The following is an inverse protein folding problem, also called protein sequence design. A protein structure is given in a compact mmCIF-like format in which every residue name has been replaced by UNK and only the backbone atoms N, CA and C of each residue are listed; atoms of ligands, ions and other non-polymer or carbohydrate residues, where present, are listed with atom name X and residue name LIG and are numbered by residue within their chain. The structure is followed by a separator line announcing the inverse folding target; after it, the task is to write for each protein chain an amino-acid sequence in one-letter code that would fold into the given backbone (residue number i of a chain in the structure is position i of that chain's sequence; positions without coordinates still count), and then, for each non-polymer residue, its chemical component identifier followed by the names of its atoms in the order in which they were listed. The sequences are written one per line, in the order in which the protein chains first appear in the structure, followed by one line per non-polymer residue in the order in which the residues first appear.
data_IF_998345653923
#
_entry.id   IF_998345653923
#
_cell.length_a   1.000
_cell.length_b   1.000
_cell.length_c   1.000
_cell.angle_alpha   90.00
_cell.angle_beta   90.00
_cell.angle_gamma   90.00
#
_symmetry.space_group_name_H-M   'P 1'
#
loop_
_entity.id
_entity.type
_entity.pdbx_description
1 polymer ?
#
# COMPACT_ATOMS: atom_id res chain seq x y z
N UNK A 1 36.64 8.38 -45.33
CA UNK A 1 36.18 8.79 -43.88
C UNK A 1 34.99 8.42 -43.40
N UNK A 2 34.49 7.28 -42.95
CA UNK A 2 32.86 7.51 -42.80
C UNK A 2 32.92 7.15 -41.42
N UNK A 3 32.66 8.12 -40.40
CA UNK A 3 32.41 8.08 -38.65
C UNK A 3 31.29 7.39 -38.65
N UNK A 4 31.28 6.04 -38.50
CA UNK A 4 30.34 5.14 -37.59
C UNK A 4 30.04 5.86 -35.91
N UNK A 5 29.03 6.07 -35.62
CA UNK A 5 29.14 6.62 -34.76
C UNK A 5 28.50 5.23 -33.79
N UNK A 6 29.15 5.08 -32.23
CA UNK A 6 28.36 3.84 -31.93
C UNK A 6 26.88 4.19 -31.51
N UNK A 7 26.74 3.08 -32.00
CA UNK A 7 24.95 2.92 -31.12
C UNK A 7 25.05 2.86 -30.07
N UNK A 8 24.59 3.27 -29.34
CA UNK A 8 24.58 3.37 -27.73
C UNK A 8 22.41 2.52 -27.86
N UNK A 9 22.84 1.47 -27.88
CA UNK A 9 21.35 0.76 -27.57
C UNK A 9 20.88 0.55 -26.30
N UNK A 10 20.17 1.43 -25.90
CA UNK A 10 19.11 2.00 -24.67
C UNK A 10 18.97 0.75 -23.26
N UNK A 11 19.60 0.25 -22.64
CA UNK A 11 19.27 -0.77 -21.88
C UNK A 11 17.73 -1.37 -21.78
N UNK A 12 17.45 -2.83 -21.89
CA UNK A 12 16.56 -2.75 -22.42
C UNK A 12 15.67 -2.08 -21.16
N UNK A 13 14.39 -1.66 -21.60
CA UNK A 13 13.19 -0.69 -20.65
C UNK A 13 12.50 -1.69 -20.22
N UNK A 14 12.61 -2.40 -19.01
CA UNK A 14 11.66 -3.02 -18.53
C UNK A 14 10.07 -2.59 -17.92
N UNK A 15 9.42 -3.61 -17.94
CA UNK A 15 7.94 -2.93 -17.80
C UNK A 15 7.26 -2.20 -16.61
N UNK A 16 8.33 -2.91 -15.72
CA UNK A 16 8.21 -2.11 -13.88
C UNK A 16 9.42 -1.20 -13.82
N UNK A 17 9.86 -0.66 -14.85
CA UNK A 17 11.09 0.34 -14.74
C UNK A 17 12.68 -0.15 -14.06
N UNK A 18 13.46 0.39 -13.58
CA UNK A 18 14.85 0.56 -13.29
C UNK A 18 14.24 -0.31 -12.01
N UNK A 19 15.31 -1.34 -11.82
CA UNK A 19 15.02 -2.54 -10.23
C UNK A 19 16.34 -1.07 -9.21
N UNK A 20 15.90 -0.89 -7.75
CA UNK A 20 16.84 -0.75 -6.95
C UNK A 20 16.95 -1.45 -5.64
N UNK A 21 17.94 -1.82 -5.29
CA UNK A 21 18.06 -3.19 -4.03
C UNK A 21 18.64 -1.92 -2.81
N UNK A 22 17.88 -2.16 -1.65
CA UNK A 22 18.71 -1.72 -0.65
C UNK A 22 18.77 -3.10 -0.01
N UNK A 23 19.75 -2.97 1.42
CA UNK A 23 20.15 -4.04 2.59
C UNK A 23 20.58 -3.52 3.61
N UNK A 24 20.07 -4.19 4.76
CA UNK A 24 20.26 -4.05 6.15
C UNK A 24 20.46 -5.01 7.16
N UNK A 25 21.89 -5.62 7.35
CA UNK A 25 22.17 -6.98 8.02
C UNK A 25 22.04 -8.57 7.11
N UNK A 26 20.92 -9.33 7.06
CA UNK A 26 20.20 -10.35 6.24
C UNK A 26 18.96 -9.80 5.63
N UNK A 27 18.22 -8.55 5.79
CA UNK A 27 17.68 -7.77 4.92
C UNK A 27 17.49 -7.50 3.66
N UNK A 28 17.03 -7.72 2.51
CA UNK A 28 16.87 -6.51 1.50
C UNK A 28 15.62 -6.93 1.23
N UNK A 29 15.63 -5.47 0.55
CA UNK A 29 14.28 -5.18 -0.26
C UNK A 29 14.85 -4.40 -1.67
N UNK A 30 13.73 -5.07 -2.73
CA UNK A 30 14.10 -4.41 -3.67
C UNK A 30 12.38 -3.32 -4.19
N UNK A 31 12.69 -2.26 -4.84
CA UNK A 31 11.97 -1.01 -4.71
C UNK A 31 12.36 -1.09 -6.37
N UNK A 32 11.07 -0.72 -7.11
CA UNK A 32 11.27 -0.89 -9.03
C UNK A 32 10.33 0.87 -9.17
N UNK A 33 10.85 1.54 -10.60
CA UNK A 33 10.87 3.04 -10.17
C UNK A 33 8.96 2.79 -10.72
N UNK A 34 8.30 2.25 -11.69
CA UNK A 34 6.88 2.26 -11.78
C UNK A 34 6.19 2.38 -10.39
N UNK A 35 5.69 3.44 -10.20
CA UNK A 35 4.68 3.39 -9.00
C UNK A 35 5.85 3.78 -7.64
N UNK A 36 7.00 3.42 -8.05
CA UNK A 36 7.78 3.63 -6.75
C UNK A 36 7.33 2.25 -5.79
N UNK A 37 7.65 1.30 -6.24
CA UNK A 37 6.33 -0.17 -5.79
C UNK A 37 7.77 -1.01 -5.26
N UNK A 38 6.93 -1.53 -3.94
CA UNK A 38 8.33 -2.24 -3.14
C UNK A 38 7.50 -4.10 -4.13
N UNK A 39 9.01 -4.24 -4.99
CA UNK A 39 8.81 -5.50 -5.70
C UNK A 39 9.27 -6.62 -4.94
N UNK A 40 9.57 -6.76 -3.94
CA UNK A 40 9.74 -7.80 -3.21
C UNK A 40 10.87 -7.26 -1.55
N UNK A 41 10.61 -7.76 -0.79
CA UNK A 41 11.16 -7.62 1.02
C UNK A 41 11.54 -9.00 1.59
N UNK A 42 12.99 -9.10 2.05
CA UNK A 42 13.38 -10.53 2.44
C UNK A 42 13.79 -10.23 3.60
N UNK A 43 13.72 -10.93 4.40
CA UNK A 43 14.30 -11.11 5.65
C UNK A 43 14.10 -12.23 6.69
N UNK A 44 15.55 -13.25 7.36
CA UNK A 44 15.46 -14.29 7.50
C UNK A 44 15.11 -15.31 6.78
N UNK A 45 15.96 -15.31 5.33
CA UNK A 45 15.82 -16.06 4.05
C UNK A 45 14.02 -16.14 3.71
N UNK A 46 13.29 -15.54 4.14
CA UNK A 46 11.91 -15.60 3.49
C UNK A 46 11.51 -14.57 2.86
N UNK A 47 10.73 -13.99 2.33
CA UNK A 47 9.87 -13.22 1.49
C UNK A 47 8.81 -13.05 2.29
N UNK A 48 8.50 -11.45 2.81
CA UNK A 48 7.93 -10.72 3.82
C UNK A 48 6.94 -10.32 3.30
N UNK A 49 6.45 -9.79 1.84
CA UNK A 49 5.50 -9.58 0.80
C UNK A 49 5.82 -10.21 -0.58
N UNK A 50 4.57 -10.61 -1.16
CA UNK A 50 4.35 -11.55 -2.21
C UNK A 50 5.17 -10.65 -3.12
N UNK A 51 6.56 -11.12 -3.58
CA UNK A 51 7.25 -10.81 -4.67
C UNK A 51 6.64 -10.69 -6.28
N UNK A 52 7.14 -9.98 -7.14
CA UNK A 52 6.95 -9.36 -8.52
C UNK A 52 8.40 -9.29 -9.31
N UNK A 53 8.34 -9.72 -10.78
CA UNK A 53 10.17 -9.52 -11.04
C UNK A 53 9.68 -7.80 -11.91
N UNK A 54 11.05 -7.23 -12.05
CA UNK A 54 10.68 -5.96 -12.91
C UNK A 54 10.60 -6.14 -14.14
N UNK A 55 10.69 -7.37 -15.14
CA UNK A 55 10.71 -7.57 -16.16
C UNK A 55 8.82 -8.28 -16.32
N UNK A 56 7.82 -7.77 -15.86
CA UNK A 56 6.57 -8.17 -15.88
C UNK A 56 5.94 -6.83 -15.67
N UNK A 57 4.98 -6.64 -15.66
CA UNK A 57 3.70 -5.30 -16.23
C UNK A 57 3.38 -6.00 -14.08
N UNK A 58 3.97 -4.78 -13.86
CA UNK A 58 3.03 -5.16 -11.86
C UNK A 58 1.73 -5.84 -11.85
N UNK A 59 1.44 -7.03 -11.12
CA UNK A 59 0.28 -7.43 -10.88
C UNK A 59 -0.49 -6.73 -10.19
N UNK A 60 -1.63 -6.72 -9.78
CA UNK A 60 -2.46 -6.33 -9.00
C UNK A 60 -2.06 -4.91 -8.08
N UNK A 61 -1.26 -4.32 -8.70
CA UNK A 61 -0.94 -2.92 -7.60
C UNK A 61 0.53 -3.23 -6.49
N UNK A 62 0.80 -5.11 -6.58
CA UNK A 62 1.60 -5.28 -5.44
C UNK A 62 3.11 -4.04 -5.47
N UNK A 63 2.84 -4.00 -4.21
CA UNK A 63 3.87 -3.23 -3.43
C UNK A 63 3.49 -1.39 -3.91
N UNK A 64 2.79 -1.25 -4.95
CA UNK A 64 2.32 0.26 -5.22
C UNK A 64 2.05 1.95 -4.18
N UNK A 65 2.97 2.99 -4.95
CA UNK A 65 2.79 3.81 -4.18
C UNK A 65 1.18 4.64 -4.14
N UNK A 66 0.06 4.71 -3.57
CA UNK A 66 -1.05 5.07 -3.73
C UNK A 66 -1.24 6.36 -3.47
N UNK A 67 -1.32 7.59 -4.79
CA UNK A 67 -2.12 8.63 -4.49
C UNK A 67 -2.21 9.52 -5.42
N UNK A 68 -2.98 10.46 -5.61
CA UNK A 68 -3.65 11.26 -4.17
C UNK A 68 -4.72 10.88 -3.51
N UNK A 69 -5.31 9.59 -3.75
CA UNK A 69 -6.01 8.67 -2.94
C UNK A 69 -5.96 7.51 -3.17
N UNK A 70 -5.83 6.76 -1.99
CA UNK A 70 -5.97 5.14 -2.00
C UNK A 70 -7.84 4.56 -2.25
N UNK A 71 -7.57 3.13 -2.48
CA UNK A 71 -8.79 2.69 -2.73
C UNK A 71 -9.69 3.71 -3.78
N UNK A 72 -10.83 3.47 -3.80
CA UNK A 72 -11.85 4.23 -4.93
C UNK A 72 -12.55 5.08 -4.65
N UNK A 73 -12.67 6.17 -5.66
CA UNK A 73 -13.55 7.05 -6.04
C UNK A 73 -14.67 6.74 -7.13
N UNK A 74 -16.16 6.33 -6.59
CA UNK A 74 -17.07 5.94 -7.13
C UNK A 74 -17.27 7.10 -8.16
N UNK A 75 -17.59 6.60 -9.32
CA UNK A 75 -18.04 6.57 -10.74
C UNK A 75 -17.06 8.49 -11.44
N UNK A 76 -15.89 8.35 -10.63
CA UNK A 76 -14.84 8.94 -10.93
C UNK A 76 -15.14 10.55 -10.69
N UNK A 77 -16.59 10.71 -9.60
CA UNK A 77 -17.17 12.08 -9.50
C UNK A 77 -16.90 12.64 -8.17
N UNK A 78 -16.43 13.30 -7.75
CA UNK A 78 -16.50 14.34 -6.12
C UNK A 78 -16.66 15.75 -6.64
N UNK A 79 -16.69 16.24 -5.41
CA UNK A 79 -17.03 17.50 -4.98
C UNK A 79 -15.82 18.42 -4.48
N UNK A 80 -14.69 18.99 -4.78
CA UNK A 80 -13.64 19.82 -4.13
C UNK A 80 -13.63 20.63 -5.04
N UNK A 81 -13.77 22.29 -4.22
CA UNK A 81 -13.71 23.55 -5.35
C UNK A 81 -14.34 23.33 -6.89
N UNK A 82 -15.85 22.91 -6.65
CA UNK A 82 -16.60 22.42 -8.04
C UNK A 82 -16.83 20.91 -8.08
N UNK A 83 -17.39 20.69 -8.91
CA UNK A 83 -17.33 19.05 -9.25
C UNK A 83 -16.04 18.96 -10.40
N UNK A 84 -15.58 17.81 -10.25
CA UNK A 84 -14.39 16.98 -10.33
C UNK A 84 -14.99 15.56 -10.97
N UNK A 85 -14.69 15.20 -12.06
CA UNK A 85 -14.89 13.95 -13.09
C UNK A 85 -13.21 13.32 -13.25
N UNK A 86 -12.73 12.25 -12.72
CA UNK A 86 -12.01 11.65 -12.84
C UNK A 86 -11.82 10.43 -13.88
N UNK A 87 -11.22 10.13 -14.62
CA UNK A 87 -11.03 9.25 -15.56
C UNK A 87 -11.18 7.60 -14.68
N UNK A 88 -11.95 6.80 -14.94
CA UNK A 88 -12.55 5.17 -14.52
C UNK A 88 -11.27 4.33 -15.19
N UNK A 89 -11.00 3.95 -13.73
CA UNK A 89 -9.63 3.22 -13.87
C UNK A 89 -9.98 1.74 -13.67
N UNK A 90 -10.71 1.27 -12.91
CA UNK A 90 -11.76 0.23 -13.06
C UNK A 90 -13.49 0.60 -13.63
N UNK A 91 -13.02 0.12 -14.78
CA UNK A 91 -14.39 0.55 -15.59
C UNK A 91 -15.66 -0.81 -15.94
N UNK A 92 -15.19 -1.90 -15.15
CA UNK A 92 -15.62 -2.96 -14.42
C UNK A 92 -16.75 -2.99 -13.29
N UNK A 93 -16.13 -1.77 -12.76
CA UNK A 93 -16.77 -1.74 -11.40
C UNK A 93 -17.31 0.23 -11.38
N UNK A 94 -16.99 0.57 -12.67
CA UNK A 94 -17.22 2.12 -12.78
C UNK A 94 -16.53 3.07 -11.60
N UNK A 95 -15.72 3.02 -11.56
CA UNK A 95 -14.13 3.91 -10.40
C UNK A 95 -13.35 4.29 -10.78
N UNK A 96 -12.70 4.96 -10.74
CA UNK A 96 -11.32 5.53 -10.07
C UNK A 96 -10.81 5.28 -9.10
N UNK A 97 -9.70 4.22 -9.59
CA UNK A 97 -9.12 3.57 -8.48
C UNK A 97 -7.90 4.00 -8.51
N UNK A 98 -7.09 4.02 -6.94
CA UNK A 98 -5.82 4.03 -6.74
C UNK A 98 -4.84 5.26 -7.04
N UNK A 99 -5.66 6.41 -7.36
CA UNK A 99 -4.66 7.37 -7.27
C UNK A 99 -4.20 7.39 -8.98
N UNK A 100 -3.31 8.71 -9.26
CA UNK A 100 -2.25 9.16 -10.32
C UNK A 100 -1.15 8.55 -10.96
N UNK A 101 -0.58 7.90 -9.74
CA UNK A 101 0.91 7.54 -9.35
C UNK A 101 1.32 6.61 -9.66
N UNK A 102 0.84 5.74 -9.30
CA UNK A 102 0.81 3.91 -9.12
C UNK A 102 1.28 3.99 -10.66
N UNK A 103 1.14 4.05 -11.74
CA UNK A 103 1.91 3.51 -13.15
C UNK A 103 2.69 4.50 -13.87
N UNK A 104 2.94 5.77 -13.27
CA UNK A 104 4.26 6.75 -13.42
C UNK A 104 5.42 5.60 -13.19
N UNK A 105 6.64 6.33 -14.44
CA UNK A 105 7.94 6.25 -13.57
C UNK A 105 8.50 6.67 -13.05
N UNK A 106 9.05 6.50 -11.57
CA UNK A 106 9.33 7.86 -11.18
C UNK A 106 11.05 8.24 -10.84
N UNK A 107 11.07 9.13 -10.76
CA UNK A 107 12.26 9.91 -10.82
C UNK A 107 13.49 9.34 -9.59
N UNK A 108 14.35 8.92 -9.39
CA UNK A 108 15.37 8.60 -7.95
C UNK A 108 16.01 9.64 -7.34
N UNK A 109 15.95 10.12 -6.89
CA UNK A 109 16.36 11.29 -5.86
C UNK A 109 18.11 10.61 -5.71
N UNK A 110 17.74 9.74 -4.32
CA UNK A 110 18.62 9.06 -3.51
C UNK A 110 18.89 7.66 -4.02
N UNK A 111 19.79 7.07 -3.80
CA UNK A 111 19.57 5.43 -3.58
C UNK A 111 20.73 5.30 -2.67
N UNK A 112 21.05 4.59 -1.66
CA UNK A 112 22.08 4.24 -1.01
C UNK A 112 21.97 2.91 -0.66
N UNK A 113 23.28 2.58 0.32
CA UNK A 113 22.77 0.71 0.91
C UNK A 113 21.31 0.71 1.49
N UNK A 114 20.62 1.41 2.52
CA UNK A 114 19.83 0.77 3.31
C UNK A 114 18.81 1.88 2.88
N UNK A 115 18.71 2.86 1.56
CA UNK A 115 17.33 3.79 1.95
C UNK A 115 17.66 4.15 0.26
N UNK A 116 15.91 4.29 -0.79
CA UNK A 116 15.72 4.91 -1.56
C UNK A 116 14.86 6.30 -1.87
N UNK A 117 15.03 7.15 -2.36
CA UNK A 117 14.35 8.63 -2.46
C UNK A 117 14.04 7.97 -3.63
N UNK A 118 12.30 8.27 -4.10
CA UNK A 118 11.34 8.76 -5.25
C UNK A 118 11.20 9.27 -5.54
N UNK A 119 10.89 10.11 -6.15
CA UNK A 119 9.61 11.82 -6.73
C UNK A 119 9.32 11.79 -7.74
N UNK A 120 7.94 11.80 -7.81
CA UNK A 120 7.10 12.29 -8.95
C UNK A 120 6.43 13.19 -8.69
N UNK A 121 5.25 13.76 -10.21
CA UNK A 121 4.63 14.60 -9.75
C UNK A 121 3.29 14.25 -10.49
N UNK A 122 2.26 15.15 -9.86
CA UNK A 122 0.88 14.85 -10.13
C UNK A 122 1.02 16.55 -10.86
N UNK A 123 0.80 16.47 -12.55
CA UNK A 123 0.55 17.41 -13.01
C UNK A 123 -1.02 17.52 -12.96
N UNK A 124 -1.78 18.72 -13.47
CA UNK A 124 -3.16 19.23 -13.46
C UNK A 124 -3.69 18.70 -14.78
N UNK A 125 -4.68 18.04 -14.15
CA UNK A 125 -5.24 16.93 -15.69
C UNK A 125 -7.42 16.98 -15.18
N UNK A 126 -7.64 16.21 -16.26
CA UNK A 126 -9.06 16.78 -15.81
C UNK A 126 -9.53 15.53 -14.46
N UNK A 127 -10.59 16.52 -13.48
CA UNK A 127 -10.71 15.95 -13.15
C UNK A 127 -9.81 15.54 -11.17
N UNK A 128 -8.45 16.13 -11.69
CA UNK A 128 -7.28 16.58 -10.72
C UNK A 128 -6.98 18.18 -11.22
N UNK A 129 -7.58 18.99 -10.90
CA UNK A 129 -6.22 20.89 -11.75
C UNK A 129 -5.33 20.70 -10.55
N UNK A 130 -4.98 20.09 -9.49
CA UNK A 130 -3.73 20.66 -8.49
C UNK A 130 -2.38 19.77 -8.81
N UNK A 131 -1.53 20.86 -8.77
CA UNK A 131 -0.01 20.11 -9.10
C UNK A 131 0.59 19.94 -7.97
N UNK A 132 0.85 18.45 -7.54
CA UNK A 132 1.29 17.98 -6.59
C UNK A 132 2.61 17.28 -6.92
N UNK A 133 3.55 17.89 -5.97
CA UNK A 133 4.96 16.80 -5.70
C UNK A 133 4.82 15.80 -4.51
N UNK A 134 5.25 14.47 -4.76
CA UNK A 134 4.78 13.42 -4.37
C UNK A 134 6.50 12.76 -3.70
N UNK A 135 6.85 12.46 -2.92
CA UNK A 135 8.07 12.02 -2.86
C UNK A 135 7.68 10.63 -1.85
N UNK A 136 8.60 9.59 -2.09
CA UNK A 136 8.61 8.20 -1.02
C UNK A 136 10.10 7.80 -0.66
N UNK A 137 10.14 7.53 0.42
CA UNK A 137 11.07 7.16 1.45
C UNK A 137 11.30 5.77 1.37
N UNK A 138 11.88 4.96 1.04
CA UNK A 138 12.13 3.59 1.85
C UNK A 138 13.68 3.40 2.30
N UNK A 139 13.26 3.11 3.69
CA UNK A 139 14.39 2.90 4.32
C UNK A 139 14.38 1.41 5.19
N UNK A 140 15.24 1.26 4.64
CA UNK A 140 15.76 -0.51 5.63
C UNK A 140 16.50 -0.39 6.64
N UNK A 141 15.75 -0.36 8.45
CA UNK A 141 16.70 -0.71 9.26
C UNK A 141 16.33 -1.71 10.00
N UNK A 142 17.25 -1.75 11.88
CA UNK A 142 16.72 -2.88 12.39
C UNK A 142 15.45 -3.22 12.87
N UNK A 143 14.55 -2.33 13.01
CA UNK A 143 13.09 -2.51 13.07
C UNK A 143 12.40 -2.52 11.88
N UNK A 144 12.97 -2.49 10.45
CA UNK A 144 12.48 -3.13 9.10
C UNK A 144 12.36 -2.60 7.76
N UNK A 145 11.30 -2.34 7.32
CA UNK A 145 11.44 -1.45 5.87
C UNK A 145 10.35 -0.49 6.40
N UNK A 146 10.81 0.91 6.92
CA UNK A 146 9.87 2.41 6.92
C UNK A 146 9.83 2.52 5.16
N UNK A 147 8.49 2.98 4.89
CA UNK A 147 8.27 3.48 3.85
C UNK A 147 7.56 5.02 3.96
N UNK A 148 8.18 6.38 4.04
CA UNK A 148 7.27 7.74 4.19
C UNK A 148 7.06 8.27 2.80
N UNK A 149 5.79 8.69 2.59
CA UNK A 149 5.57 9.19 1.61
C UNK A 149 4.70 10.59 1.55
N UNK A 150 5.75 11.71 1.22
CA UNK A 150 5.64 13.37 1.71
C UNK A 150 4.65 13.57 0.31
N UNK A 151 3.70 14.46 0.49
CA UNK A 151 2.88 15.58 -0.42
C UNK A 151 3.08 16.54 -0.45
N UNK A 152 3.65 17.46 -1.46
CA UNK A 152 3.65 18.83 -1.38
C UNK A 152 2.83 19.71 -2.49
N UNK A 153 1.96 20.54 -1.94
CA UNK A 153 0.89 21.15 -2.78
C UNK A 153 1.95 22.03 -3.12
N UNK A 154 2.12 22.41 -4.71
CA UNK A 154 2.49 23.25 -5.71
C UNK A 154 2.06 24.17 -6.33
N UNK A 155 0.70 24.02 -6.03
CA UNK A 155 -1.02 25.02 -6.96
C UNK A 155 -0.71 26.10 -5.85
N UNK A 156 -1.65 26.83 -6.32
CA UNK A 156 -1.74 28.47 -5.63
C UNK A 156 -3.11 28.18 -4.78
N UNK A 157 -3.92 26.84 -4.78
CA UNK A 157 -5.18 26.75 -4.29
C UNK A 157 -5.06 25.37 -3.02
N UNK A 158 -5.85 24.83 -2.24
CA UNK A 158 -6.02 23.87 -1.32
C UNK A 158 -6.03 22.68 -2.33
N UNK A 159 -5.26 21.61 -2.32
CA UNK A 159 -5.48 20.41 -2.59
C UNK A 159 -6.29 19.08 -1.94
N UNK A 160 -6.60 18.29 -2.16
CA UNK A 160 -7.44 17.21 -1.71
C UNK A 160 -6.41 16.10 -1.89
N UNK A 161 -6.03 15.21 -0.86
CA UNK A 161 -4.92 14.39 -0.82
C UNK A 161 -5.31 12.83 0.18
N UNK A 162 -4.78 12.02 -0.35
CA UNK A 162 -4.73 10.86 0.67
C UNK A 162 -3.83 9.96 -0.04
N UNK A 163 -3.25 9.04 0.92
CA UNK A 163 -2.01 8.32 0.56
C UNK A 163 -2.64 6.85 1.27
N UNK A 164 -1.65 5.96 0.68
CA UNK A 164 -1.30 4.50 1.58
C UNK A 164 -0.53 3.69 0.54
N UNK A 165 0.29 2.29 0.82
CA UNK A 165 1.09 1.67 0.49
C UNK A 165 0.07 0.40 -0.25
N UNK A 166 0.69 -0.74 -1.31
CA UNK A 166 -0.59 -1.85 -1.47
C UNK A 166 0.02 -2.88 -1.63
N UNK A 167 0.79 -3.42 -0.55
CA UNK A 167 1.74 -4.34 0.31
C UNK A 167 0.81 -5.94 0.11
N UNK A 168 0.87 -7.21 -0.63
CA UNK A 168 0.75 -7.83 -0.28
C UNK A 168 1.77 -9.00 0.74
N UNK A 169 1.59 -8.84 2.32
CA UNK A 169 1.60 -9.62 3.30
C UNK A 169 1.93 -11.52 3.00
N UNK A 170 2.92 -11.90 3.35
CA UNK A 170 2.98 -13.37 3.26
C UNK A 170 3.85 -13.70 4.54
N UNK A 171 3.09 -14.82 5.08
CA UNK A 171 3.41 -15.40 6.18
C UNK A 171 4.31 -16.68 5.54
N UNK A 172 5.02 -17.75 6.64
CA UNK A 172 6.26 -17.97 5.69
C UNK A 172 5.32 -19.36 5.40
N UNK A 173 4.71 -20.54 6.05
CA UNK A 173 4.25 -21.58 5.62
C UNK A 173 2.42 -21.78 5.18
N UNK A 174 2.36 -22.69 4.72
CA UNK A 174 0.99 -22.83 3.97
C UNK A 174 0.73 -21.53 3.45
N UNK A 175 -0.89 -22.25 2.67
CA UNK A 175 -1.61 -20.94 2.01
C UNK A 175 -2.08 -20.20 2.74
N UNK A 176 -2.36 -18.89 2.02
CA UNK A 176 -3.41 -18.01 3.04
C UNK A 176 -4.50 -17.72 4.00
N UNK A 177 -5.12 -19.30 3.53
CA UNK A 177 -6.08 -19.89 4.70
C UNK A 177 -5.83 -20.34 5.88
N UNK A 178 -4.95 -20.77 5.92
CA UNK A 178 -3.95 -21.25 7.07
C UNK A 178 -3.37 -20.18 7.92
N UNK A 179 -3.17 -19.36 7.07
CA UNK A 179 -2.50 -18.18 8.63
C UNK A 179 -3.35 -17.58 9.19
N UNK A 180 -2.59 -17.08 10.80
CA UNK A 180 -3.79 -16.12 11.36
C UNK A 180 -3.24 -15.08 11.09
N UNK A 181 -4.36 -14.31 11.07
CA UNK A 181 -5.00 -12.02 11.04
C UNK A 181 -4.99 -11.99 12.25
N UNK A 182 -4.19 -10.72 13.05
CA UNK A 182 -4.83 -9.88 13.71
C UNK A 182 -4.68 -8.54 13.93
N UNK A 183 -5.93 -7.80 13.75
CA UNK A 183 -6.24 -6.81 12.98
C UNK A 183 -7.12 -5.87 14.16
N UNK A 184 -6.51 -5.01 15.00
CA UNK A 184 -6.85 -4.29 16.28
C UNK A 184 -7.92 -3.28 15.72
N UNK A 185 -8.70 -3.11 14.21
CA UNK A 185 -10.33 -2.41 14.19
C UNK A 185 -11.40 -2.86 15.09
N UNK A 186 -11.97 -1.72 15.63
CA UNK A 186 -13.04 -1.83 15.81
C UNK A 186 -14.36 -2.12 14.70
N UNK A 187 -14.20 -1.27 13.42
CA UNK A 187 -15.21 -0.82 12.69
C UNK A 187 -14.68 -1.49 11.43
N UNK A 188 -15.83 -1.54 10.62
CA UNK A 188 -15.61 -1.66 9.15
C UNK A 188 -16.65 -0.93 8.25
N UNK A 189 -16.14 -0.75 6.97
CA UNK A 189 -16.59 -0.04 6.03
C UNK A 189 -17.65 -1.29 5.33
N UNK A 190 -18.82 -1.49 5.15
CA UNK A 190 -19.53 -2.16 4.59
C UNK A 190 -19.87 -1.35 2.97
N UNK A 191 -19.42 -2.27 2.23
CA UNK A 191 -19.47 -1.99 0.42
C UNK A 191 -20.41 -3.24 -0.12
N UNK A 192 -21.46 -2.09 -1.42
CA UNK A 192 -22.18 -3.07 -2.42
C UNK A 192 -21.33 -3.92 -3.43
N UNK A 193 -21.76 -4.74 -4.16
CA UNK A 193 -21.33 -5.50 -4.95
C UNK A 193 -19.93 -4.98 -5.94
N UNK A 194 -20.20 -3.09 -6.27
CA UNK A 194 -19.72 -2.48 -6.51
C UNK A 194 -18.27 -2.83 -5.81
N UNK A 195 -18.17 -2.29 -4.72
CA UNK A 195 -16.96 -2.24 -3.60
C UNK A 195 -17.16 -0.82 -3.57
N UNK A 196 -18.63 -0.28 -3.60
CA UNK A 196 -19.30 1.10 -3.27
C UNK A 196 -19.54 1.23 -1.71
N UNK A 197 -18.82 2.34 -1.03
CA UNK A 197 -19.53 2.58 0.31
C UNK A 197 -21.25 2.44 0.71
N UNK A 198 -21.47 1.89 1.70
CA UNK A 198 -22.68 2.30 2.52
C UNK A 198 -23.24 2.46 3.73
N UNK A 199 -22.11 2.46 4.37
CA UNK A 199 -21.90 3.33 6.11
C UNK A 199 -20.97 2.19 6.51
N UNK A 200 -20.77 2.31 8.13
CA UNK A 200 -19.93 1.88 8.56
C UNK A 200 -20.65 0.90 9.43
N UNK A 201 -19.76 -0.48 10.06
CA UNK A 201 -20.91 -1.08 11.23
C UNK A 201 -19.71 -1.37 11.96
N UNK A 202 -19.66 -1.91 13.34
CA UNK A 202 -19.19 -2.64 14.27
C UNK A 202 -18.52 -4.07 13.80
N UNK A 203 -17.11 -4.51 13.97
CA UNK A 203 -16.86 -5.75 13.31
C UNK A 203 -17.64 -7.26 13.89
N UNK A 204 -18.33 -6.47 15.02
CA UNK A 204 -19.48 -7.79 15.27
C UNK A 204 -20.71 -7.91 14.70
N UNK A 205 -20.73 -6.86 13.96
CA UNK A 205 -22.14 -7.08 13.31
C UNK A 205 -21.71 -8.28 12.32
N UNK A 206 -20.80 -8.75 11.30
CA UNK A 206 -20.29 -10.53 11.15
C UNK A 206 -18.92 -10.84 11.68
N UNK A 207 -19.06 -10.73 12.82
CA UNK A 207 -17.82 -11.20 13.64
C UNK A 207 -16.71 -12.26 13.02
N UNK A 208 -18.01 -12.89 12.26
CA UNK A 208 -16.63 -14.03 11.47
C UNK A 208 -15.98 -14.17 10.33
N UNK A 209 -16.37 -13.06 9.90
CA UNK A 209 -16.11 -12.65 9.01
C UNK A 209 -14.90 -11.08 9.27
N UNK A 210 -15.58 -10.20 9.98
CA UNK A 210 -14.59 -9.16 10.16
C UNK A 210 -14.11 -8.96 11.41
N UNK A 211 -14.08 -9.67 12.72
CA UNK A 211 -13.69 -9.59 14.01
C UNK A 211 -12.74 -10.52 13.78
N UNK A 212 -11.27 -10.07 13.52
CA UNK A 212 -9.80 -10.09 14.09
C UNK A 212 -9.02 -9.12 15.54
N UNK A 213 -9.77 -9.15 15.91
CA UNK A 213 -9.16 -8.15 17.05
C UNK A 213 -8.70 -9.58 18.28
N UNK A 214 -9.11 -10.25 18.30
CA UNK A 214 -8.15 -11.69 18.74
C UNK A 214 -8.15 -12.22 17.55
N UNK A 215 -6.64 -12.53 17.34
CA UNK A 215 -5.79 -13.46 16.31
C UNK A 215 -6.68 -14.67 15.95
N UNK A 216 -6.95 -15.09 14.72
CA UNK A 216 -7.17 -15.95 14.18
C UNK A 216 -7.27 -16.35 12.78
N UNK A 217 -7.22 -17.79 12.37
CA UNK A 217 -7.61 -18.12 11.35
C UNK A 217 -8.25 -17.98 9.96
N UNK A 218 -7.44 -17.12 8.98
CA UNK A 218 -8.05 -16.83 7.75
C UNK A 218 -9.19 -17.59 7.41
N UNK A 219 -9.16 -18.90 7.48
CA UNK A 219 -9.83 -19.48 6.76
C UNK A 219 -10.67 -19.30 5.40
N UNK A 220 -11.44 -19.74 5.16
CA UNK A 220 -12.36 -19.62 4.08
C UNK A 220 -12.72 -18.04 3.72
N UNK A 221 -12.79 -17.17 4.77
CA UNK A 221 -13.01 -15.45 4.81
C UNK A 221 -12.24 -14.96 3.90
N UNK A 222 -12.76 -14.35 2.97
CA UNK A 222 -13.21 -13.47 1.96
C UNK A 222 -13.26 -11.88 2.77
N UNK A 223 -12.36 -11.38 2.26
CA UNK A 223 -11.76 -9.82 2.32
C UNK A 223 -12.00 -9.19 1.17
N UNK A 224 -12.29 -7.88 1.37
CA UNK A 224 -12.33 -6.42 0.35
C UNK A 224 -12.53 -5.52 1.13
N UNK A 225 -12.44 -5.36 2.36
CA UNK A 225 -12.86 -4.19 3.39
C UNK A 225 -12.07 -3.07 3.88
N UNK A 226 -12.71 -2.24 3.87
CA UNK A 226 -11.46 -0.96 5.07
C UNK A 226 -12.31 -1.45 6.51
N UNK A 227 -11.07 -0.90 7.17
CA UNK A 227 -11.06 -0.58 9.08
C UNK A 227 -11.05 0.14 9.08
N UNK A 228 -11.39 0.98 10.38
CA UNK A 228 -11.11 2.43 11.23
C UNK A 228 -11.62 1.70 12.48
N UNK A 229 -11.28 2.93 13.71
CA UNK A 229 -11.17 2.82 14.71
C UNK A 229 -10.22 1.85 15.58
N UNK A 230 -8.82 2.24 14.89
CA UNK A 230 -7.64 1.27 15.28
C UNK A 230 -7.08 1.31 16.68
N UNK A 231 -7.10 0.27 17.57
CA UNK A 231 -6.50 0.69 18.73
C UNK A 231 -4.91 0.44 18.40
N UNK A 232 -4.22 1.30 19.35
CA UNK A 232 -2.92 1.66 18.99
C UNK A 232 -2.25 0.59 20.21
N UNK A 233 -1.10 0.40 20.34
CA UNK A 233 -0.35 0.49 21.47
C UNK A 233 0.33 1.55 22.06
N UNK A 234 1.00 1.16 23.31
CA UNK A 234 1.35 2.12 24.37
C UNK A 234 2.68 3.38 23.51
N UNK A 235 3.35 2.54 22.57
CA UNK A 235 4.10 3.77 21.59
C UNK A 235 3.46 4.58 20.35
N UNK A 236 1.87 4.66 20.29
CA UNK A 236 1.62 5.01 19.75
C UNK A 236 1.16 4.33 18.17
N UNK A 237 1.72 2.99 17.96
CA UNK A 237 1.26 2.72 16.61
C UNK A 237 0.58 1.54 17.03
N UNK A 238 -0.54 1.59 15.94
CA UNK A 238 -0.94 0.20 15.57
C UNK A 238 -0.42 -0.67 14.43
N UNK A 239 -0.80 -2.00 14.85
CA UNK A 239 0.26 -2.93 14.16
C UNK A 239 -1.09 -4.40 13.65
N UNK A 240 -0.46 -4.55 12.17
CA UNK A 240 -1.24 -5.73 12.00
C UNK A 240 -0.71 -6.74 11.47
N UNK A 241 -1.12 -7.99 11.91
CA UNK A 241 -0.03 -8.97 12.47
C UNK A 241 -0.23 -10.28 11.58
N UNK A 242 0.42 -11.08 10.33
CA UNK A 242 0.04 -11.92 10.05
C UNK A 242 0.82 -13.05 9.90
N UNK A 243 0.60 -14.54 10.74
CA UNK A 243 1.37 -15.22 11.12
C UNK A 243 1.15 -16.55 10.50
N UNK A 244 2.34 -17.61 10.20
CA UNK A 244 1.92 -18.95 10.96
C UNK A 244 1.80 -19.39 11.65
N UNK A 245 0.75 -20.50 11.81
CA UNK A 245 0.44 -21.59 13.38
C UNK A 245 2.18 -21.67 13.94
N UNK A 246 3.30 -21.35 13.65
CA UNK A 246 4.21 -21.56 14.77
C UNK A 246 4.80 -20.02 15.02
N UNK A 247 3.47 -18.82 14.87
CA UNK A 247 4.13 -17.69 15.27
C UNK A 247 5.08 -16.84 14.41
N UNK A 248 5.57 -17.49 13.54
CA UNK A 248 6.70 -16.80 12.36
C UNK A 248 5.75 -15.89 10.96
N UNK A 249 6.14 -14.85 11.36
CA UNK A 249 5.21 -14.12 10.04
C UNK A 249 5.47 -12.48 9.74
N UNK A 250 4.86 -11.60 9.60
CA UNK A 250 5.09 -10.07 9.19
C UNK A 250 4.28 -9.35 9.58
N UNK A 251 4.58 -7.91 10.30
CA UNK A 251 3.57 -7.08 10.77
C UNK A 251 3.74 -6.09 9.85
N UNK A 252 2.74 -5.19 9.82
CA UNK A 252 2.86 -3.77 9.13
C UNK A 252 2.55 -2.70 10.47
N UNK A 253 3.17 -1.75 10.65
CA UNK A 253 3.24 -0.70 11.62
C UNK A 253 2.90 0.57 11.24
N UNK A 254 1.81 1.49 11.87
CA UNK A 254 1.59 2.56 11.22
C UNK A 254 0.76 3.40 12.72
N UNK A 255 1.45 5.12 12.51
CA UNK A 255 1.24 5.51 13.50
C UNK A 255 -0.50 6.35 13.27
N UNK A 256 -0.98 7.39 13.41
CA UNK A 256 -2.23 8.26 13.93
C UNK A 256 -2.23 9.17 12.70
N UNK A 257 -1.92 9.33 11.47
CA UNK A 257 -1.78 9.67 10.37
C UNK A 257 -2.89 8.84 9.21
N UNK A 258 -2.31 7.09 9.61
CA UNK A 258 -3.09 6.20 9.05
C UNK A 258 -4.14 5.64 9.90
N UNK A 259 -5.51 6.54 9.80
CA UNK A 259 -6.71 5.91 10.01
C UNK A 259 -7.29 5.19 9.89
N UNK A 260 -7.26 4.63 8.53
CA UNK A 260 -8.19 3.50 7.98
C UNK A 260 -6.89 2.23 7.80
N UNK A 261 -7.27 0.68 7.34
CA UNK A 261 -6.83 -0.06 6.99
C UNK A 261 -7.55 -0.70 6.32
N UNK A 262 -7.26 -0.51 4.46
CA UNK A 262 -7.50 -1.85 3.83
C UNK A 262 -7.17 -3.50 3.82
N UNK A 263 -8.07 -4.43 3.74
CA UNK A 263 -7.33 -5.93 4.09
C UNK A 263 -8.38 -6.75 2.90
N UNK A 264 -7.46 -7.03 1.86
CA UNK A 264 -7.78 -7.95 0.78
C UNK A 264 -7.20 -8.85 0.65
N UNK A 265 -7.70 -10.07 0.63
CA UNK A 265 -7.36 -11.84 0.23
C UNK A 265 -6.66 -11.59 -1.03
N UNK A 266 -7.35 -11.05 -1.94
CA UNK A 266 -7.17 -11.74 -3.37
C UNK A 266 -8.02 -12.66 -4.05
N UNK A 267 -9.36 -12.95 -3.53
CA UNK A 267 -9.91 -13.82 -3.81
C UNK A 267 -10.39 -13.65 -5.42
N UNK A 268 -9.62 -14.72 -6.54
CA UNK A 268 -10.19 -14.42 -7.89
C UNK A 268 -10.72 -15.73 -8.21
N UNK A 269 -11.38 -15.32 -9.66
CA UNK A 269 -11.91 -16.74 -9.92
C UNK A 269 -10.44 -17.88 -10.58
N UNK A 270 -9.43 -17.13 -10.99
CA UNK A 270 -8.17 -18.07 -11.09
C UNK A 270 -7.55 -18.47 -10.34
N UNK A 271 -7.63 -19.62 -9.73
CA UNK A 271 -7.07 -20.81 -8.85
C UNK A 271 -5.64 -20.60 -8.62
N UNK A 272 -5.09 -20.24 -9.58
CA UNK A 272 -3.42 -19.81 -9.49
C UNK A 272 -3.05 -18.65 -9.06
N UNK A 273 -4.00 -17.43 -8.98
CA UNK A 273 -3.83 -16.39 -8.64
C UNK A 273 -4.33 -15.39 -7.37
N UNK A 274 -5.17 -16.86 -7.08
CA UNK A 274 -6.06 -16.47 -5.73
C UNK A 274 -5.55 -16.41 -4.37
N UNK A 275 -5.52 -15.66 -3.55
CA UNK A 275 -5.30 -15.75 -2.10
C UNK A 275 -3.70 -16.08 -2.07
N UNK A 276 -2.58 -15.49 -2.90
CA UNK A 276 -1.12 -15.28 -2.58
C UNK A 276 -0.66 -15.29 -1.82
N UNK A 277 -1.38 -13.92 -1.65
CA UNK A 277 -0.67 -13.07 -0.44
C UNK A 277 -1.87 -12.26 0.74
N UNK A 278 -2.04 -11.22 1.61
CA UNK A 278 -2.76 -10.97 2.45
C UNK A 278 -2.41 -9.29 1.90
N UNK A 279 -3.11 -8.50 0.84
CA UNK A 279 -3.11 -7.03 1.30
C UNK A 279 -3.36 -6.10 2.46
N UNK A 280 -2.47 -5.70 2.53
CA UNK A 280 -2.53 -4.88 3.98
C UNK A 280 -2.09 -3.48 3.95
N UNK A 281 -3.25 -2.89 3.51
CA UNK A 281 -2.89 -1.23 3.67
C UNK A 281 -3.39 0.36 4.44
N UNK A 282 -2.36 0.10 5.18
CA UNK A 282 -2.66 1.70 6.03
C UNK A 282 -2.63 2.91 5.09
N UNK A 283 -3.92 3.45 5.13
CA UNK A 283 -4.13 4.23 4.59
C UNK A 283 -5.07 5.98 5.42
N UNK A 284 -4.42 7.24 4.63
CA UNK A 284 -4.63 8.40 5.65
C UNK A 284 -6.40 8.63 5.79
N UNK A 285 -7.15 8.13 4.52
CA UNK A 285 -8.64 8.24 4.31
C UNK A 285 -9.22 6.91 3.78
N UNK A 286 -10.40 6.98 3.80
CA UNK A 286 -11.19 5.74 3.46
C UNK A 286 -11.95 5.54 1.99
N UNK A 287 -12.12 4.37 1.52
CA UNK A 287 -12.19 4.22 0.11
C UNK A 287 -14.04 5.71 0.06
N UNK A 288 -13.47 6.27 -0.99
CA UNK A 288 -14.64 7.19 -1.53
C UNK A 288 -14.16 8.37 -0.70
N UNK A 289 -13.07 8.71 0.23
CA UNK A 289 -13.03 10.08 0.53
C UNK A 289 -12.98 11.12 0.00
N UNK A 290 -12.69 11.55 -0.78
CA UNK A 290 -13.27 12.61 -1.90
C UNK A 290 -14.28 12.84 -2.24
N UNK A 291 -15.24 11.80 -2.19
CA UNK A 291 -16.78 12.13 -2.10
C UNK A 291 -17.32 12.56 -0.48
N UNK A 292 -16.89 11.76 0.37
CA UNK A 292 -17.90 11.57 1.52
C UNK A 292 -16.86 13.05 1.91
N UNK A 293 -15.27 13.75 2.00
CA UNK A 293 -14.75 14.72 2.88
C UNK A 293 -14.07 13.91 3.99
N UNK A 294 -14.16 12.89 4.44
CA UNK A 294 -13.76 12.12 5.66
C UNK A 294 -12.76 12.21 5.28
N UNK A 295 -11.27 12.29 6.54
CA UNK A 295 -10.17 12.35 6.52
C UNK A 295 -9.37 12.63 5.63
N UNK A 296 -10.05 13.18 4.54
CA UNK A 296 -8.87 13.27 3.31
C UNK A 296 -8.17 14.92 3.89
N UNK A 297 -7.05 14.88 3.43
CA UNK A 297 -5.91 15.27 3.80
C UNK A 297 -6.00 16.60 2.78
N UNK A 298 -6.27 18.19 3.38
CA UNK A 298 -6.28 19.52 2.48
C UNK A 298 -4.94 19.75 2.40
N UNK A 299 -4.19 19.64 1.71
CA UNK A 299 -2.44 20.66 1.90
C UNK A 299 -2.99 21.81 1.17
N UNK A 300 -2.94 22.95 2.11
CA UNK A 300 -2.07 23.87 2.13
C UNK A 300 -1.70 24.22 0.75
N UNK A 301 -1.30 25.69 -0.35
CA UNK A 301 -0.45 25.97 -0.92
C UNK A 301 0.54 26.28 -0.71
N UNK A 302 1.66 25.32 -0.96
CA UNK A 302 3.07 25.65 -0.78
C UNK A 302 3.53 24.61 0.86
N UNK A 303 2.54 24.03 1.38
CA UNK A 303 2.49 23.25 2.05
C UNK A 303 2.59 21.62 1.69
N UNK A 304 3.02 20.85 2.92
CA UNK A 304 3.54 19.40 2.87
C UNK A 304 2.86 18.53 3.98
N UNK A 305 2.17 17.53 3.51
CA UNK A 305 1.85 15.96 4.61
C UNK A 305 2.64 14.95 4.31
N UNK A 306 3.12 14.01 5.14
CA UNK A 306 3.26 12.81 5.26
C UNK A 306 2.78 11.93 5.86
N UNK A 307 2.72 10.59 5.96
CA UNK A 307 2.36 9.52 6.19
C UNK A 307 3.60 8.50 5.74
N UNK A 308 3.55 7.42 7.34
CA UNK A 308 4.32 6.28 7.10
C UNK A 308 3.97 5.03 7.38
N UNK A 309 4.80 4.05 7.13
CA UNK A 309 4.46 2.61 7.40
C UNK A 309 5.44 1.54 7.70
N UNK A 310 5.83 0.58 8.50
CA UNK A 310 7.18 -0.10 8.71
C UNK A 310 6.71 -1.45 8.34
N UNK A 311 7.39 -2.44 7.83
CA UNK A 311 6.82 -3.38 7.55
C UNK A 311 8.17 -4.27 8.47
N UNK A 312 7.98 -5.23 9.07
CA UNK A 312 8.93 -5.95 9.96
C UNK A 312 8.45 -7.58 9.76
N UNK A 313 9.56 -8.36 10.04
CA UNK A 313 9.12 -9.66 10.55
C UNK A 313 9.07 -9.95 11.67
N UNK A 314 7.62 -11.05 12.03
CA UNK A 314 7.62 -11.26 13.33
C UNK A 314 8.74 -12.59 13.34
N UNK A 315 9.11 -12.91 14.45
CA UNK A 315 9.85 -14.22 14.75
C UNK A 315 9.31 -14.30 16.32
N UNK A 316 8.77 -15.43 16.30
CA UNK A 316 8.61 -15.88 17.78
C UNK A 316 9.66 -16.07 18.80
N UNK A 317 9.29 -15.66 19.90
CA UNK A 317 10.86 -15.58 21.05
C UNK A 317 11.14 -17.23 21.11
N UNK A 318 12.28 -16.62 21.04
CA UNK A 318 13.38 -17.80 21.21
C UNK A 318 13.25 -18.74 22.27
N UNK A 319 12.64 -20.31 22.13
CA UNK A 319 12.45 -20.75 23.44
C UNK A 319 13.90 -20.95 24.38
N UNK A 320 13.28 -20.33 25.07
CA UNK A 320 14.59 -20.77 26.55
C UNK A 320 15.12 -22.15 26.53
N UNK A 321 15.85 -22.76 25.90
CA UNK A 321 16.72 -23.91 26.08
C UNK A 321 17.17 -24.09 27.87
N UNK A 322 15.65 -24.59 28.62
CA UNK A 322 15.68 -25.15 29.95
C UNK A 322 17.48 -25.82 29.93
N UNK A 323 18.26 -25.27 30.87
CA UNK A 323 19.52 -25.96 31.03
C UNK A 323 19.72 -27.06 31.20
#
# INVERSE_FOLDING_TARGET
MQSSEPSTVDPIAYPSGQELTITFGDAEARIVTVGASLASYRAHDRDLVLPFSVTEIRPAFRGATLAPWPNRIPDGSYLFHGEQQLPLSEPGRGHALHGLVSWLDWRVLVHSQSAVTLTTEIVPQPGYPWRVAVRTEYRLAADGLTQTVTATNLSAEQAPFGTGPHPYLVAPNGPLSSWVLELPAETVLLTDDRLSPLGTAPVEHDAERFDFREPRTIGATELDHAFTDIRRGGDGEARVRLTDSAGHGVEIRFDDRCGWVQVHTADQPNRQLTRLGLAVEPMTCPPAAFQSGEDVLVIEPGAAVSASWTIAAIQPPLAQLEP
#
